data_IF_459523799075
#
_entry.id   IF_459523799075
#
_cell.length_a   1.000
_cell.length_b   1.000
_cell.length_c   1.000
_cell.angle_alpha   90.00
_cell.angle_beta   90.00
_cell.angle_gamma   90.00
#
_symmetry.space_group_name_H-M   'P 1'
#
loop_
_entity.id
_entity.type
_entity.pdbx_description
1 polymer ?
#
# COMPACT_ATOMS: atom_id res chain seq x y z
N UNK A 1 0.16 -27.72 -9.29
CA UNK A 1 1.59 -27.81 -8.04
C UNK A 1 1.18 -26.02 -8.19
N UNK A 2 1.96 -24.93 -8.69
CA UNK A 2 2.00 -23.72 -8.54
C UNK A 2 1.04 -22.95 -7.99
N UNK A 3 -0.23 -23.12 -8.20
CA UNK A 3 -1.66 -22.70 -7.75
C UNK A 3 -1.83 -22.92 -6.23
N UNK A 4 -1.50 -24.28 -6.08
CA UNK A 4 -1.45 -24.64 -4.84
C UNK A 4 -1.03 -24.04 -3.80
N UNK A 5 0.22 -23.88 -4.37
CA UNK A 5 1.71 -23.16 -3.44
C UNK A 5 1.47 -21.79 -2.94
N UNK A 6 0.62 -20.63 -4.06
CA UNK A 6 0.19 -19.41 -4.14
C UNK A 6 -0.58 -19.41 -3.05
N UNK A 7 -1.77 -20.76 -2.71
CA UNK A 7 -3.06 -19.75 -1.95
C UNK A 7 -2.82 -20.81 -0.62
N UNK A 8 -0.95 -21.62 -0.84
CA UNK A 8 -1.13 -21.85 0.33
C UNK A 8 -0.44 -20.84 1.10
N UNK A 9 0.64 -20.22 0.30
CA UNK A 9 1.36 -18.13 0.81
C UNK A 9 0.53 -17.76 1.21
N UNK A 10 -0.67 -17.22 0.71
CA UNK A 10 -1.70 -16.19 1.00
C UNK A 10 -2.26 -16.46 2.47
N UNK A 11 -2.49 -17.62 2.50
CA UNK A 11 -2.92 -18.39 3.90
C UNK A 11 -1.63 -18.02 4.96
N UNK A 12 -0.49 -18.27 4.65
CA UNK A 12 0.36 -18.17 5.58
C UNK A 12 1.10 -16.60 5.93
N UNK A 13 0.49 -15.75 4.76
CA UNK A 13 0.86 -14.47 4.73
C UNK A 13 -0.21 -13.31 5.60
N UNK A 14 -1.40 -13.63 5.24
CA UNK A 14 -2.58 -13.30 5.83
C UNK A 14 -3.28 -14.46 6.46
N UNK A 15 -2.43 -14.35 7.76
CA UNK A 15 -3.15 -15.43 8.62
C UNK A 15 -4.40 -14.70 9.12
N UNK A 16 -5.72 -15.12 8.71
CA UNK A 16 -7.16 -15.21 9.43
C UNK A 16 -6.63 -14.19 11.06
N UNK A 17 -7.05 -13.19 10.91
CA UNK A 17 -6.46 -12.48 12.13
C UNK A 17 -7.97 -12.72 13.37
N UNK A 18 -7.11 -14.33 14.09
CA UNK A 18 -8.13 -14.55 15.03
C UNK A 18 -6.95 -14.38 16.43
N UNK A 19 -6.61 -13.17 16.68
CA UNK A 19 -5.82 -12.63 17.72
C UNK A 19 -6.95 -12.19 18.21
N UNK A 20 -7.20 -12.53 19.49
CA UNK A 20 -7.91 -11.51 20.88
C UNK A 20 -7.16 -10.36 21.38
N UNK A 21 -6.45 -9.91 20.77
CA UNK A 21 -5.82 -8.55 21.33
C UNK A 21 -7.10 -7.77 21.23
N UNK A 22 -7.10 -7.24 22.40
CA UNK A 22 -7.43 -6.02 23.24
C UNK A 22 -7.79 -4.80 22.46
N UNK A 23 -8.97 -4.08 21.96
CA UNK A 23 -9.42 -3.01 20.84
C UNK A 23 -8.16 -2.17 21.20
N UNK A 24 -8.37 -1.99 22.49
CA UNK A 24 -7.35 -0.31 23.03
C UNK A 24 -5.95 -0.85 22.57
N UNK A 25 -5.15 -2.12 22.47
CA UNK A 25 -3.97 -2.39 21.63
C UNK A 25 -4.16 -2.28 20.57
N UNK A 26 -4.91 -2.71 19.55
CA UNK A 26 -5.02 -2.47 18.48
C UNK A 26 -5.43 -0.74 17.97
N UNK A 27 -6.00 0.08 18.13
CA UNK A 27 -5.84 1.16 18.37
C UNK A 27 -4.65 1.98 18.49
N UNK A 28 -4.03 1.83 19.50
CA UNK A 28 -3.18 2.68 19.91
C UNK A 28 -1.74 2.08 18.66
N UNK A 29 -1.60 0.82 18.80
CA UNK A 29 -0.39 0.50 17.64
C UNK A 29 -1.14 1.29 16.13
N UNK A 30 -2.55 1.14 16.00
CA UNK A 30 -2.48 1.80 14.54
C UNK A 30 -2.78 3.41 14.39
N UNK A 31 -3.05 4.16 15.80
CA UNK A 31 -2.43 5.16 15.84
C UNK A 31 -0.87 5.82 15.66
N UNK A 32 -0.13 4.80 16.24
CA UNK A 32 1.68 4.84 16.01
C UNK A 32 2.00 4.97 14.29
N UNK A 33 1.05 4.00 13.82
CA UNK A 33 1.77 3.64 12.70
C UNK A 33 0.92 4.71 11.64
N UNK A 34 0.24 5.19 12.21
CA UNK A 34 -0.57 6.31 11.06
C UNK A 34 0.30 7.31 11.20
N UNK A 35 0.67 7.44 12.78
CA UNK A 35 1.65 8.92 12.72
C UNK A 35 3.11 8.86 12.03
N UNK A 36 3.37 7.43 12.57
CA UNK A 36 4.73 6.93 11.84
C UNK A 36 4.66 7.01 9.50
N UNK A 37 3.35 6.83 9.30
CA UNK A 37 3.43 6.89 7.78
C UNK A 37 3.04 8.47 7.56
N UNK A 38 2.47 9.16 8.55
CA UNK A 38 2.62 10.71 8.00
C UNK A 38 3.81 11.36 7.79
N UNK A 39 4.40 10.95 9.12
CA UNK A 39 6.08 11.42 9.07
C UNK A 39 6.85 11.09 7.70
N UNK A 40 6.70 9.68 7.51
CA UNK A 40 7.39 9.82 6.07
C UNK A 40 6.74 10.64 4.80
N UNK A 41 5.61 10.53 4.54
CA UNK A 41 4.93 11.82 3.96
C UNK A 41 5.21 12.76 3.92
N UNK A 42 5.70 13.70 5.13
CA UNK A 42 6.07 14.81 5.55
C UNK A 42 7.56 15.16 4.73
N UNK A 43 8.83 14.52 5.66
CA UNK A 43 9.59 14.00 4.64
C UNK A 43 9.84 14.38 3.64
N UNK A 44 9.29 13.12 2.72
CA UNK A 44 8.58 13.06 1.31
C UNK A 44 8.63 14.78 0.70
N UNK A 45 7.20 14.99 1.05
CA UNK A 45 7.12 16.56 0.90
C UNK A 45 7.90 17.35 0.84
N UNK A 46 9.18 17.78 1.67
CA UNK A 46 10.08 18.30 1.99
C UNK A 46 11.45 17.85 0.66
N UNK A 47 11.18 16.84 0.29
CA UNK A 47 12.25 16.57 -0.84
C UNK A 47 11.82 15.67 -2.05
N UNK A 48 11.44 16.87 -2.78
CA UNK A 48 10.22 16.71 -4.01
C UNK A 48 10.92 15.42 -4.79
N UNK A 49 11.71 14.80 -4.99
CA UNK A 49 12.73 13.54 -5.25
C UNK A 49 12.00 12.49 -4.60
N UNK A 50 12.18 12.59 -3.49
CA UNK A 50 11.07 11.53 -2.83
C UNK A 50 9.96 10.88 -2.70
N UNK A 51 8.99 11.89 -3.17
CA UNK A 51 7.62 11.49 -3.20
C UNK A 51 7.42 10.20 -3.39
N UNK A 52 7.81 9.59 -4.48
CA UNK A 52 7.33 8.34 -4.88
C UNK A 52 7.89 7.07 -3.62
N UNK A 53 9.10 7.46 -3.29
CA UNK A 53 8.92 6.65 -2.39
C UNK A 53 8.97 7.00 -0.94
N UNK A 54 8.67 8.20 -0.51
CA UNK A 54 7.74 8.52 0.67
C UNK A 54 6.76 7.58 0.54
N UNK A 55 5.53 7.72 -0.62
CA UNK A 55 4.19 7.10 -0.43
C UNK A 55 4.71 5.61 -0.55
N UNK A 56 5.60 4.94 -1.00
CA UNK A 56 5.79 3.68 -0.97
C UNK A 56 6.33 3.36 0.66
N UNK A 57 6.81 4.18 0.92
CA UNK A 57 7.41 3.50 2.51
C UNK A 57 6.27 4.03 3.39
N UNK A 58 5.33 4.95 3.40
CA UNK A 58 4.06 4.94 4.45
C UNK A 58 2.92 3.92 4.11
N UNK A 59 3.51 3.05 3.00
CA UNK A 59 2.35 1.91 2.53
C UNK A 59 2.71 1.01 3.10
N UNK A 60 4.25 0.43 2.96
CA UNK A 60 4.82 -0.37 4.25
C UNK A 60 3.99 0.00 5.60
N UNK A 61 4.01 0.77 6.29
CA UNK A 61 3.51 0.49 7.51
C UNK A 61 1.75 0.27 7.35
N UNK A 62 0.80 0.80 5.94
CA UNK A 62 -0.32 0.14 6.27
C UNK A 62 -0.02 -0.88 5.97
N UNK A 63 1.13 -2.25 5.00
CA UNK A 63 1.34 -3.54 4.78
C UNK A 63 1.31 -3.84 6.38
N UNK A 64 1.86 -3.34 7.19
CA UNK A 64 1.96 -4.15 8.61
C UNK A 64 0.99 -4.53 9.48
N UNK A 65 0.09 -3.11 9.52
CA UNK A 65 -1.07 -3.38 9.72
C UNK A 65 -2.10 -4.68 9.58
N UNK A 66 -1.98 -4.54 8.14
CA UNK A 66 -2.95 -5.43 6.87
C UNK A 66 -2.50 -6.74 7.50
N UNK A 67 -1.13 -7.45 8.04
CA UNK A 67 -1.10 -8.50 8.21
C UNK A 67 -1.00 -8.77 9.67
N UNK A 68 -1.04 -8.08 10.44
CA UNK A 68 -1.22 -8.05 12.01
C UNK A 68 -2.73 -8.02 12.75
N UNK A 69 -3.22 -7.31 11.58
CA UNK A 69 -4.97 -7.23 12.22
C UNK A 69 -5.93 -7.12 11.44
N UNK A 70 -5.45 -6.94 10.11
CA UNK A 70 -6.29 -7.49 8.65
C UNK A 70 -6.64 -6.45 8.11
N UNK A 71 -7.61 -6.59 6.78
CA UNK A 71 -8.02 -5.39 5.72
C UNK A 71 -8.65 -4.45 6.30
N UNK A 72 -9.64 -4.64 7.99
CA UNK A 72 -10.22 -3.65 8.15
C UNK A 72 -9.50 -2.31 8.67
N UNK A 73 -8.56 -2.85 10.09
CA UNK A 73 -7.80 -1.92 10.28
C UNK A 73 -7.21 -1.47 9.16
N UNK A 74 -6.46 -1.95 8.28
CA UNK A 74 -5.25 -1.31 7.57
C UNK A 74 -6.21 -0.23 6.99
N UNK A 75 -7.62 -0.27 6.25
CA UNK A 75 -8.17 0.43 5.71
C UNK A 75 -8.28 1.98 6.41
N UNK A 76 -8.82 1.88 7.85
CA UNK A 76 -8.80 2.56 8.76
C UNK A 76 -7.17 3.59 8.79
N UNK A 77 -6.66 3.32 8.85
CA UNK A 77 -5.74 3.76 9.13
C UNK A 77 -4.59 4.34 7.80
N UNK A 78 -5.09 3.70 6.32
CA UNK A 78 -5.01 4.23 5.57
C UNK A 78 -5.97 5.52 5.20
N UNK A 79 -6.94 5.69 5.55
CA UNK A 79 -7.77 6.84 5.61
C UNK A 79 -7.53 7.68 6.51
N UNK A 80 -7.27 7.32 8.06
CA UNK A 80 -6.81 8.39 8.92
C UNK A 80 -5.12 9.14 8.10
N UNK A 81 -4.40 8.28 7.79
CA UNK A 81 -2.84 8.50 6.94
C UNK A 81 -3.54 9.61 5.73
N UNK A 82 -4.10 9.43 5.15
CA UNK A 82 -4.77 10.05 3.71
C UNK A 82 -5.08 11.56 3.83
N UNK A 83 -6.30 11.86 5.15
CA UNK A 83 -6.58 12.81 5.62
C UNK A 83 -5.62 13.77 6.30
N UNK A 84 -4.66 13.47 7.32
CA UNK A 84 -3.85 13.40 7.89
C UNK A 84 -2.99 14.51 6.72
N UNK A 85 -2.48 13.49 5.37
CA UNK A 85 -1.48 14.18 5.11
C UNK A 85 -1.79 15.23 3.76
N UNK A 86 -3.23 14.90 3.41
CA UNK A 86 -3.71 16.30 2.56
C UNK A 86 -3.94 17.23 3.26
N UNK A 87 -3.86 17.39 4.81
CA UNK A 87 -4.43 18.07 5.89
C UNK A 87 -2.82 18.81 6.03
N UNK A 88 -1.85 18.51 6.06
CA UNK A 88 -0.82 18.97 7.01
C UNK A 88 0.77 18.78 6.40
N UNK A 89 0.31 18.77 5.16
CA UNK A 89 1.50 18.26 4.23
C UNK A 89 1.30 19.43 3.22
N UNK A 90 3.18 20.28 2.93
CA UNK A 90 3.18 21.76 2.44
C UNK A 90 3.37 21.14 0.23
N UNK A 91 3.07 20.30 0.19
CA UNK A 91 3.02 19.89 -1.09
C UNK A 91 2.32 18.37 -1.12
N UNK A 92 1.39 18.64 -1.92
CA UNK A 92 0.17 17.69 -2.12
C UNK A 92 0.61 16.79 -2.78
N UNK A 93 1.65 16.53 -3.60
CA UNK A 93 2.21 15.53 -4.43
C UNK A 93 2.54 14.06 -4.21
N UNK A 94 3.31 14.10 -2.63
CA UNK A 94 2.98 12.33 -2.20
C UNK A 94 1.96 12.25 -1.17
N UNK A 95 1.25 13.29 -0.85
CA UNK A 95 -0.30 12.78 -0.24
C UNK A 95 -1.19 12.00 -1.42
N UNK A 96 -1.23 12.68 -2.46
CA UNK A 96 -1.69 12.61 -4.10
C UNK A 96 -1.64 10.79 -4.26
N UNK A 97 0.09 10.85 -4.33
CA UNK A 97 0.50 9.33 -4.79
C UNK A 97 0.07 8.33 -3.73
N UNK A 98 0.11 8.84 -2.62
CA UNK A 98 -0.01 7.87 -1.38
C UNK A 98 -1.66 7.31 -1.62
N UNK A 99 -2.61 8.39 -1.19
CA UNK A 99 -4.00 8.30 -1.79
C UNK A 99 -4.51 7.34 -2.92
N UNK A 100 -3.95 7.63 -3.99
CA UNK A 100 -4.35 7.09 -5.82
C UNK A 100 -3.13 6.27 -5.86
N UNK A 101 -2.45 5.71 -5.69
CA UNK A 101 -1.65 4.45 -5.79
C UNK A 101 -1.00 3.51 -4.36
N UNK A 102 -0.52 4.19 -3.70
CA UNK A 102 -0.13 3.27 -3.03
C UNK A 102 -0.36 2.71 -1.75
N UNK A 103 -0.82 3.48 -0.96
CA UNK A 103 -1.75 3.74 0.84
C UNK A 103 -2.86 2.33 0.36
N UNK A 104 -3.91 2.15 -0.55
CA UNK A 104 -5.16 1.28 -0.38
C UNK A 104 -4.11 0.25 -0.91
N UNK A 105 -3.22 -0.04 -1.81
CA UNK A 105 -2.58 -1.12 -2.32
C UNK A 105 -2.51 -2.31 -1.30
N UNK A 106 -1.96 -2.24 -0.30
CA UNK A 106 -1.53 -3.42 0.50
C UNK A 106 -2.91 -4.41 1.06
N UNK A 107 -4.25 -3.15 1.47
CA UNK A 107 -5.09 -4.44 1.83
C UNK A 107 -6.04 -4.56 0.32
N UNK A 108 -5.66 -4.46 -0.72
CA UNK A 108 -6.40 -4.59 -1.43
C UNK A 108 -5.30 -6.33 -2.18
N UNK A 109 -4.31 -6.19 -1.98
CA UNK A 109 -3.31 -6.79 -2.31
C UNK A 109 -4.02 -8.06 -1.78
N UNK A 110 -4.18 -8.10 -0.11
CA UNK A 110 -4.42 -9.31 0.33
C UNK A 110 -5.72 -9.65 0.48
N UNK A 111 -6.95 -8.81 -0.47
CA UNK A 111 -8.10 -9.42 -1.22
C UNK A 111 -7.83 -10.06 -2.25
N UNK A 112 -7.24 -9.34 -3.22
CA UNK A 112 -6.90 -10.13 -4.63
C UNK A 112 -6.32 -11.95 -4.35
N UNK A 113 -5.34 -11.51 -3.78
CA UNK A 113 -4.74 -12.81 -3.44
C UNK A 113 -5.31 -14.03 -2.71
N UNK A 114 -6.69 -13.43 -1.72
CA UNK A 114 -7.51 -14.51 -0.90
C UNK A 114 -8.46 -14.60 -1.94
N UNK A 115 -8.95 -14.11 -2.44
CA UNK A 115 -10.26 -14.88 -3.23
C UNK A 115 -10.04 -15.13 -4.95
N UNK A 116 -8.81 -14.59 -5.60
CA UNK A 116 -8.36 -14.64 -6.86
C UNK A 116 -7.40 -16.07 -7.06
N UNK A 117 -7.28 -16.49 -7.92
CA UNK A 117 -6.19 -17.62 -8.42
C UNK A 117 -5.86 -17.31 -9.69
N UNK A 118 -4.41 -17.90 -9.84
CA UNK A 118 -3.53 -17.21 -11.17
C UNK A 118 -3.29 -15.94 -11.74
N UNK A 119 -4.03 -16.34 -13.41
CA UNK A 119 -3.63 -14.91 -13.89
C UNK A 119 -4.45 -14.01 -13.43
N UNK A 120 -5.67 -14.50 -12.89
CA UNK A 120 -7.04 -13.18 -12.21
C UNK A 120 -6.28 -12.41 -11.55
N UNK A 121 -5.55 -12.63 -10.71
CA UNK A 121 -4.69 -12.01 -9.68
C UNK A 121 -3.59 -10.78 -9.94
N UNK A 122 -2.96 -11.20 -11.15
CA UNK A 122 -2.28 -10.00 -11.65
C UNK A 122 -2.87 -9.56 -12.74
N UNK A 123 -4.14 -9.24 -13.48
CA UNK A 123 -5.09 -8.60 -14.39
C UNK A 123 -6.00 -7.93 -13.04
N UNK A 124 -6.18 -8.37 -12.26
CA UNK A 124 -7.23 -7.51 -11.37
C UNK A 124 -6.17 -6.49 -10.72
N UNK A 125 -4.96 -6.47 -10.42
CA UNK A 125 -3.75 -5.81 -10.09
C UNK A 125 -3.52 -5.07 -10.83
N UNK A 126 -3.50 -5.09 -12.20
CA UNK A 126 -3.09 -4.58 -13.25
C UNK A 126 -3.77 -3.17 -13.72
N UNK A 127 -5.58 -3.88 -13.91
CA UNK A 127 -6.80 -2.84 -14.09
C UNK A 127 -7.13 -2.23 -12.99
N UNK A 128 -6.85 -2.23 -11.70
CA UNK A 128 -6.86 -1.44 -10.12
C UNK A 128 -5.77 -0.13 -10.50
N UNK A 129 -4.63 -0.17 -10.74
CA UNK A 129 -3.08 0.54 -10.63
C UNK A 129 -3.49 1.16 -12.02
N UNK A 130 -4.21 0.52 -13.34
CA UNK A 130 -4.29 1.42 -14.36
C UNK A 130 -5.58 2.55 -14.27
N UNK A 131 -6.11 1.96 -13.42
CA UNK A 131 -7.60 3.03 -13.47
C UNK A 131 -6.93 4.10 -12.55
N UNK A 132 -6.34 3.86 -11.20
CA UNK A 132 -6.10 4.79 -10.67
C UNK A 132 -5.11 5.63 -11.56
N UNK A 133 -3.82 5.33 -11.87
CA UNK A 133 -3.54 6.11 -13.02
C UNK A 133 -4.23 7.19 -13.39
N UNK A 134 -5.04 6.40 -14.08
CA UNK A 134 -5.72 7.45 -15.58
C UNK A 134 -6.61 8.19 -14.67
N UNK A 135 -7.16 7.85 -13.80
CA UNK A 135 -8.12 8.94 -12.86
C UNK A 135 -7.25 10.22 -12.44
N UNK A 136 -5.72 9.30 -12.23
CA UNK A 136 -4.73 10.67 -11.61
C UNK A 136 -4.47 11.38 -13.40
N UNK A 137 -4.16 10.96 -14.50
CA UNK A 137 -4.13 11.50 -15.95
C UNK A 137 -5.06 12.75 -15.72
N UNK A 138 -6.63 11.96 -15.56
CA UNK A 138 -7.60 13.05 -15.84
C UNK A 138 -7.79 14.03 -15.11
N UNK A 139 -7.29 14.13 -14.06
CA UNK A 139 -7.37 15.39 -12.74
C UNK A 139 -6.23 16.42 -13.21
N UNK A 140 -5.05 15.51 -13.63
CA UNK A 140 -4.17 16.61 -14.22
C UNK A 140 -4.03 17.16 -15.51
N UNK A 141 -4.99 16.70 -16.21
CA UNK A 141 -5.34 17.04 -17.45
C UNK A 141 -6.32 18.19 -17.19
N UNK A 142 -7.50 18.48 -16.40
CA UNK A 142 -8.39 19.28 -15.60
C UNK A 142 -7.09 20.59 -15.20
N UNK A 143 -5.74 20.47 -14.66
CA UNK A 143 -5.26 21.37 -13.97
C UNK A 143 -4.15 21.80 -15.17
N UNK A 144 -4.12 20.99 -15.98
CA UNK A 144 -2.92 20.99 -16.78
C UNK A 144 -2.63 20.84 -18.12
N UNK A 145 -2.95 21.47 -19.36
CA UNK A 145 -2.61 20.77 -20.63
C UNK A 145 -1.32 19.95 -20.97
N UNK A 146 -1.22 18.67 -20.82
CA UNK A 146 -0.21 18.05 -21.39
C UNK A 146 -0.57 17.06 -22.54
N UNK A 147 0.63 16.69 -23.16
CA UNK A 147 0.67 16.62 -24.60
C UNK A 147 0.30 14.73 -24.08
N UNK A 148 -0.36 14.08 -25.09
CA UNK A 148 -0.62 12.64 -25.13
C UNK A 148 0.28 11.76 -25.27
N UNK A 149 1.86 12.60 -25.53
CA UNK A 149 3.10 11.53 -25.25
C UNK A 149 3.33 11.57 -23.83
N UNK A 150 3.34 12.29 -23.58
CA UNK A 150 3.66 12.46 -21.69
C UNK A 150 3.11 11.36 -21.18
N UNK A 151 1.86 11.57 -21.19
CA UNK A 151 0.42 10.68 -20.29
C UNK A 151 0.93 8.98 -21.23
N UNK A 152 1.09 8.85 -22.13
CA UNK A 152 1.51 7.30 -22.42
C UNK A 152 3.20 7.08 -21.68
N UNK A 153 3.69 8.26 -21.51
CA UNK A 153 5.46 7.75 -20.74
C UNK A 153 5.11 7.61 -19.21
N UNK A 154 4.18 8.41 -18.62
CA UNK A 154 3.68 8.33 -17.33
C UNK A 154 2.78 7.10 -17.31
N UNK A 155 2.01 6.31 -17.92
CA UNK A 155 1.62 5.24 -17.74
C UNK A 155 2.53 4.25 -18.08
N UNK A 156 3.71 4.02 -18.71
CA UNK A 156 4.18 2.95 -18.62
C UNK A 156 5.29 2.94 -17.70
N UNK A 157 5.93 4.29 -17.35
CA UNK A 157 6.64 4.90 -16.18
C UNK A 157 5.88 4.23 -14.25
N UNK A 158 4.76 4.59 -14.71
CA UNK A 158 3.89 3.89 -13.22
C UNK A 158 3.59 2.30 -13.35
N UNK A 159 3.45 1.41 -14.52
CA UNK A 159 3.48 0.02 -14.58
C UNK A 159 4.53 -0.30 -14.49
N UNK A 160 5.61 0.11 -14.53
CA UNK A 160 7.19 -0.43 -14.31
C UNK A 160 7.50 -0.15 -12.55
N UNK A 161 7.12 0.42 -12.25
CA UNK A 161 7.14 1.33 -10.83
C UNK A 161 6.17 0.08 -10.06
N UNK A 162 5.20 -0.32 -10.64
CA UNK A 162 4.15 -0.87 -9.74
C UNK A 162 4.33 -2.41 -10.12
N UNK A 163 5.07 -3.00 -10.83
CA UNK A 163 5.34 -4.35 -11.21
C UNK A 163 7.02 -4.50 -9.99
N UNK A 164 7.48 -3.19 -9.51
CA UNK A 164 8.81 -3.77 -8.37
C UNK A 164 8.07 -3.01 -7.55
N UNK A 165 6.97 -2.34 -7.17
CA UNK A 165 6.63 -2.07 -5.70
C UNK A 165 6.12 -3.78 -5.68
N UNK A 166 4.91 -4.31 -6.34
CA UNK A 166 4.36 -5.23 -5.92
C UNK A 166 5.39 -6.41 -5.48
N UNK A 167 6.68 -6.64 -6.27
CA UNK A 167 7.73 -7.80 -5.69
C UNK A 167 7.94 -7.30 -4.36
N UNK A 168 8.42 -6.35 -4.25
CA UNK A 168 8.89 -5.47 -2.72
C UNK A 168 8.22 -5.60 -1.92
N UNK A 169 7.16 -5.32 -1.91
CA UNK A 169 5.61 -5.53 -0.51
C UNK A 169 5.79 -6.73 -0.40
N UNK A 170 6.07 -7.91 -1.32
CA UNK A 170 5.66 -9.50 -1.37
C UNK A 170 6.82 -10.08 -0.75
N UNK A 171 8.25 -9.40 -1.12
CA UNK A 171 9.58 -9.96 -0.14
C UNK A 171 9.42 -9.14 1.00
N UNK A 172 8.79 -7.96 1.20
CA UNK A 172 9.10 -7.92 2.55
C UNK A 172 8.26 -8.26 3.55
N UNK A 173 6.84 -8.80 3.31
CA UNK A 173 5.69 -9.31 4.07
C UNK A 173 6.69 -10.61 4.04
N UNK A 174 7.09 -11.22 3.57
CA UNK A 174 7.54 -12.90 3.65
C UNK A 174 8.86 -12.66 4.90
N UNK A 175 9.89 -11.62 4.60
CA UNK A 175 10.50 -11.30 5.64
C UNK A 175 9.96 -10.60 6.69
N UNK A 176 9.30 -10.30 6.74
CA UNK A 176 8.54 -9.69 8.36
C UNK A 176 8.11 -11.02 8.98
N UNK A 177 7.06 -12.19 8.12
CA UNK A 177 6.35 -13.20 8.90
C UNK A 177 6.96 -14.73 9.18
N UNK A 178 8.33 -14.37 8.17
CA UNK A 178 9.44 -15.81 8.53
C UNK A 178 9.95 -15.10 9.49
N UNK A 179 10.99 -14.58 9.67
CA UNK A 179 12.18 -13.79 10.20
C UNK A 179 11.84 -12.78 10.97
N UNK A 180 10.86 -11.17 11.19
CA UNK A 180 10.94 -10.60 12.17
C UNK A 180 10.22 -11.04 13.43
N UNK A 181 8.89 -11.69 12.91
CA UNK A 181 7.55 -12.28 13.55
C UNK A 181 8.15 -12.98 14.66
N UNK A 182 9.02 -14.19 14.19
CA UNK A 182 9.47 -15.24 15.08
C UNK A 182 10.50 -14.66 16.05
N UNK A 183 11.65 -13.83 15.69
CA UNK A 183 12.52 -12.79 16.33
C UNK A 183 12.31 -12.01 17.19
N UNK A 184 10.95 -11.27 16.77
CA UNK A 184 10.92 -9.93 17.89
C UNK A 184 9.41 -10.69 18.76
N UNK A 185 9.03 -12.01 18.93
CA UNK A 185 8.56 -12.68 19.97
C UNK A 185 7.17 -11.63 20.06
N UNK A 186 6.71 -10.85 19.20
CA UNK A 186 5.77 -10.05 19.41
C UNK A 186 4.19 -10.83 19.47
N UNK A 187 3.97 -11.25 20.62
CA UNK A 187 2.32 -11.13 21.31
C UNK A 187 1.55 -10.09 21.66
N UNK A 188 0.56 -9.86 20.35
CA UNK A 188 -0.37 -8.55 20.89
C UNK A 188 -1.26 -9.70 21.54
#
# INVERSE_FOLDING_TARGET
>A
WRIAAANAWAAILYPAAKMKTNRTKKLAFSAIVTALSVVFLYVGALFELLDVTAAALASFCVLWVTVEFGKRWALAVYAATALLALLLLPTKLPAVLYVGLFGYYPPLKAFYEQKLHGALVWVAKLATTNAAVFCMILVARYVAANALWFEILLLVTFNLVFVLYDRAITRLMRAYVLVWRKRLRIKF
#
